data_IF_453563802403
#
_entry.id   IF_453563802403
#
_cell.length_a   1.000
_cell.length_b   1.000
_cell.length_c   1.000
_cell.angle_alpha   90.00
_cell.angle_beta   90.00
_cell.angle_gamma   90.00
#
_symmetry.space_group_name_H-M   'P 1'
#
loop_
_entity.id
_entity.type
_entity.pdbx_description
1 polymer ?
#
# COMPACT_ATOMS: atom_id res chain seq x y z
N UNK A 1 9.21 4.35 -43.12
CA UNK A 1 8.87 3.22 -42.44
C UNK A 1 7.93 3.53 -41.34
N UNK A 2 6.35 3.45 -41.35
CA UNK A 2 5.43 3.67 -41.03
C UNK A 2 5.65 2.90 -39.84
N UNK A 3 5.39 3.63 -38.80
CA UNK A 3 5.70 2.71 -37.30
C UNK A 3 4.17 2.44 -36.65
N UNK A 4 3.79 1.23 -37.58
CA UNK A 4 2.50 0.47 -36.89
C UNK A 4 2.03 0.00 -35.61
N UNK A 5 1.85 0.71 -34.72
CA UNK A 5 2.01 0.82 -33.13
C UNK A 5 0.69 -0.19 -33.46
N UNK A 6 0.88 -1.56 -33.42
CA UNK A 6 0.00 -2.58 -33.25
C UNK A 6 -0.96 -2.27 -31.91
N UNK A 7 -1.95 -1.55 -31.86
CA UNK A 7 -3.19 -1.74 -30.73
C UNK A 7 -3.35 -3.17 -30.51
N UNK A 8 -2.53 -4.16 -29.70
CA UNK A 8 -2.89 -4.97 -29.14
C UNK A 8 -4.27 -4.77 -28.81
N UNK A 9 -5.62 -5.85 -29.58
CA UNK A 9 -6.88 -5.85 -28.59
C UNK A 9 -6.56 -6.38 -27.68
N UNK A 10 -6.83 -5.71 -26.17
CA UNK A 10 -6.84 -6.94 -25.03
C UNK A 10 -8.12 -7.97 -25.17
N UNK A 11 -8.01 -8.94 -25.14
CA UNK A 11 -9.02 -10.02 -25.25
C UNK A 11 -9.52 -10.03 -23.37
N UNK A 12 -11.03 -10.68 -23.40
CA UNK A 12 -11.91 -10.51 -22.29
C UNK A 12 -11.02 -11.25 -20.60
N UNK A 13 -9.99 -12.12 -21.27
CA UNK A 13 -9.46 -12.72 -20.01
C UNK A 13 -8.74 -11.42 -19.76
N UNK A 14 -7.48 -10.89 -20.15
CA UNK A 14 -6.98 -10.07 -20.16
C UNK A 14 -7.76 -9.09 -19.56
N UNK A 15 -8.70 -8.25 -19.59
CA UNK A 15 -9.29 -6.91 -19.03
C UNK A 15 -10.15 -7.62 -17.91
N UNK A 16 -10.50 -9.25 -17.89
CA UNK A 16 -10.66 -9.41 -16.52
C UNK A 16 -10.00 -9.56 -15.39
N UNK A 17 -8.33 -9.97 -15.98
CA UNK A 17 -7.42 -10.29 -14.69
C UNK A 17 -6.89 -8.32 -14.41
N UNK A 18 -6.75 -7.55 -15.53
CA UNK A 18 -7.33 -6.44 -14.83
C UNK A 18 -8.09 -6.05 -14.05
N UNK A 19 -9.61 -6.11 -14.24
CA UNK A 19 -10.23 -6.05 -13.29
C UNK A 19 -10.36 -6.68 -11.77
N UNK A 20 -9.90 -8.37 -12.24
CA UNK A 20 -9.59 -8.64 -11.00
C UNK A 20 -8.68 -8.54 -9.57
N UNK A 21 -7.34 -7.44 -10.50
CA UNK A 21 -6.70 -6.77 -9.67
C UNK A 21 -7.24 -5.62 -8.90
N UNK A 22 -8.35 -5.50 -8.74
CA UNK A 22 -8.97 -4.19 -8.50
C UNK A 22 -10.12 -4.55 -7.36
N UNK A 23 -9.67 -3.97 -6.05
CA UNK A 23 -10.76 -4.74 -4.92
C UNK A 23 -11.85 -4.67 -5.52
N UNK A 24 -13.33 -5.39 -5.03
CA UNK A 24 -14.28 -5.59 -5.37
C UNK A 24 -15.37 -4.27 -4.87
N UNK A 25 -15.01 -3.35 -3.89
CA UNK A 25 -15.98 -2.25 -3.70
C UNK A 25 -15.33 -1.11 -4.44
N UNK A 26 -14.32 -1.45 -5.34
CA UNK A 26 -13.93 -0.28 -6.21
C UNK A 26 -14.06 -0.56 -7.48
N UNK A 27 -14.71 -1.70 -8.30
CA UNK A 27 -14.59 -2.20 -9.51
C UNK A 27 -15.94 -1.66 -10.02
N UNK A 28 -16.00 -1.06 -11.16
CA UNK A 28 -16.87 -0.10 -12.09
C UNK A 28 -17.92 -1.76 -12.54
N UNK A 29 -19.16 -1.55 -12.56
CA UNK A 29 -20.04 -2.52 -12.85
C UNK A 29 -20.14 -3.76 -12.06
N UNK A 30 -20.73 -4.75 -12.25
CA UNK A 30 -20.93 -6.35 -12.39
C UNK A 30 -20.51 -7.22 -13.25
N UNK A 31 -19.94 -8.38 -12.67
CA UNK A 31 -19.26 -9.57 -13.36
C UNK A 31 -20.73 -9.57 -14.58
N UNK A 32 -22.25 -9.62 -14.52
CA UNK A 32 -23.04 -9.97 -15.13
C UNK A 32 -23.00 -9.03 -16.41
N UNK A 33 -22.77 -7.42 -16.24
CA UNK A 33 -22.69 -6.47 -16.98
C UNK A 33 -21.34 -6.61 -17.97
N UNK A 34 -20.24 -7.39 -16.82
CA UNK A 34 -18.76 -7.86 -18.11
C UNK A 34 -18.77 -8.95 -19.05
N UNK A 35 -19.52 -10.08 -18.40
CA UNK A 35 -19.79 -10.91 -18.71
C UNK A 35 -20.41 -10.83 -20.36
N UNK A 36 -21.50 -9.42 -20.30
CA UNK A 36 -22.75 -9.48 -21.40
C UNK A 36 -21.84 -8.54 -22.29
N UNK A 37 -20.80 -7.59 -22.12
CA UNK A 37 -19.92 -6.88 -22.71
C UNK A 37 -19.38 -7.77 -23.82
N UNK A 38 -18.51 -8.90 -23.13
CA UNK A 38 -18.62 -9.29 -23.90
C UNK A 38 -18.76 -10.46 -24.44
N UNK A 39 -20.15 -10.83 -24.63
CA UNK A 39 -20.92 -12.53 -24.87
C UNK A 39 -20.10 -13.42 -24.82
N UNK A 40 -20.04 -13.35 -23.23
CA UNK A 40 -19.52 -15.06 -22.43
C UNK A 40 -20.79 -15.35 -21.78
N UNK A 41 -20.56 -16.38 -21.30
CA UNK A 41 -20.92 -16.93 -19.73
C UNK A 41 -20.34 -16.27 -18.59
N UNK A 42 -21.43 -16.37 -17.87
CA UNK A 42 -20.89 -15.81 -15.62
C UNK A 42 -20.01 -17.01 -15.83
N UNK A 43 -20.26 -18.48 -15.96
CA UNK A 43 -19.31 -19.71 -15.68
C UNK A 43 -18.11 -19.72 -16.30
N UNK A 44 -18.22 -19.05 -17.37
CA UNK A 44 -16.68 -18.69 -18.11
C UNK A 44 -16.00 -17.82 -17.33
N UNK A 45 -16.33 -16.51 -16.96
CA UNK A 45 -15.82 -15.41 -16.11
C UNK A 45 -15.07 -16.39 -14.92
N UNK A 46 -15.82 -16.89 -14.00
CA UNK A 46 -15.56 -17.47 -12.34
C UNK A 46 -14.66 -18.63 -12.79
N UNK A 47 -14.49 -19.28 -14.01
CA UNK A 47 -13.59 -20.72 -14.42
C UNK A 47 -12.44 -19.89 -14.59
N UNK A 48 -12.37 -18.82 -15.66
CA UNK A 48 -10.82 -18.10 -15.79
C UNK A 48 -10.19 -17.52 -14.73
N UNK A 49 -11.09 -16.56 -14.29
CA UNK A 49 -11.09 -15.77 -12.94
C UNK A 49 -10.06 -16.76 -12.30
N UNK A 50 -10.84 -17.74 -11.73
CA UNK A 50 -10.48 -18.90 -10.50
C UNK A 50 -8.85 -19.81 -11.09
N UNK A 51 -8.49 -19.63 -12.26
CA UNK A 51 -7.31 -20.35 -12.30
C UNK A 51 -6.10 -19.94 -12.05
N UNK A 52 -5.21 -20.31 -11.43
CA UNK A 52 -4.13 -20.18 -10.74
C UNK A 52 -3.21 -19.11 -11.81
N UNK A 53 -2.58 -19.03 -12.76
CA UNK A 53 -2.08 -18.08 -14.08
C UNK A 53 -2.87 -16.88 -14.13
N UNK A 54 -4.14 -17.16 -13.82
CA UNK A 54 -5.12 -15.63 -14.37
C UNK A 54 -4.99 -15.14 -12.41
N UNK A 55 -5.01 -15.62 -11.66
CA UNK A 55 -4.96 -15.04 -10.08
C UNK A 55 -2.93 -14.33 -9.77
N UNK A 56 -2.56 -15.16 -10.83
CA UNK A 56 -1.51 -14.57 -10.45
C UNK A 56 -1.31 -13.23 -11.23
N UNK A 57 -1.57 -13.22 -12.22
CA UNK A 57 -0.82 -12.04 -13.33
C UNK A 57 -1.95 -10.61 -12.47
N UNK A 58 -3.22 -11.00 -11.54
CA UNK A 58 -3.97 -10.22 -11.17
C UNK A 58 -3.39 -9.50 -10.27
N UNK A 59 -2.66 -10.70 -9.36
CA UNK A 59 -2.06 -9.94 -7.88
C UNK A 59 -0.79 -9.33 -8.66
N UNK A 60 -0.24 -9.60 -9.60
CA UNK A 60 1.15 -8.76 -9.63
C UNK A 60 1.20 -7.05 -10.14
N UNK A 61 -0.24 -7.41 -11.05
CA UNK A 61 -1.03 -6.04 -11.11
C UNK A 61 -1.58 -5.15 -9.78
N UNK A 62 -2.29 -5.84 -9.54
CA UNK A 62 -1.89 -5.26 -7.53
C UNK A 62 -0.93 -4.95 -6.81
N UNK A 63 0.26 -5.67 -6.73
CA UNK A 63 1.56 -5.29 -6.39
C UNK A 63 2.10 -4.36 -7.21
N UNK A 64 1.90 -4.14 -8.18
CA UNK A 64 2.65 -2.82 -9.14
C UNK A 64 1.68 -1.39 -8.82
N UNK A 65 0.42 -1.34 -8.64
CA UNK A 65 -0.64 -0.38 -8.58
C UNK A 65 -0.01 0.25 -6.56
N UNK A 66 -0.12 -1.27 -5.90
CA UNK A 66 0.46 -0.46 -4.45
C UNK A 66 1.86 -0.17 -4.14
N UNK A 67 2.94 -0.65 -4.96
CA UNK A 67 4.27 0.08 -5.30
C UNK A 67 3.85 1.50 -5.94
N UNK A 68 3.24 1.64 -7.29
CA UNK A 68 2.89 3.04 -6.96
C UNK A 68 2.05 4.05 -6.52
N UNK A 69 1.33 3.44 -5.37
CA UNK A 69 0.72 4.27 -4.73
C UNK A 69 1.73 4.28 -2.72
N UNK A 70 2.48 3.80 -2.96
CA UNK A 70 2.64 3.51 -1.53
C UNK A 70 3.88 4.68 -0.66
N UNK A 71 3.90 5.17 -1.19
CA UNK A 71 4.53 6.58 -1.00
C UNK A 71 3.77 7.55 -0.77
N UNK A 72 3.22 7.64 -1.05
CA UNK A 72 1.73 8.58 -0.88
C UNK A 72 0.82 7.91 -0.02
N UNK A 73 0.40 7.01 0.31
CA UNK A 73 -0.47 6.01 1.50
C UNK A 73 0.54 6.15 2.66
N UNK A 74 2.01 5.83 2.29
CA UNK A 74 3.25 5.94 3.48
C UNK A 74 2.79 7.37 4.56
N UNK A 75 2.94 9.03 3.36
CA UNK A 75 2.34 9.92 3.71
C UNK A 75 1.27 9.84 4.17
N UNK A 76 0.17 9.99 3.88
CA UNK A 76 -1.58 9.74 4.51
C UNK A 76 -1.56 9.30 5.90
N UNK A 77 -0.78 8.12 6.26
CA UNK A 77 -0.79 7.29 7.25
C UNK A 77 0.23 7.71 8.24
N UNK A 78 0.71 8.52 7.99
CA UNK A 78 2.06 9.25 8.98
C UNK A 78 1.34 10.64 9.58
N UNK A 79 0.59 11.27 8.56
CA UNK A 79 -0.17 12.39 8.97
C UNK A 79 -1.38 12.27 10.36
N UNK A 80 -2.00 10.61 9.44
CA UNK A 80 -2.81 10.31 10.55
C UNK A 80 -2.34 9.83 11.63
N UNK A 81 -1.75 9.53 11.72
CA UNK A 81 -0.69 8.59 12.87
C UNK A 81 -0.65 9.65 13.84
N UNK A 82 -0.93 11.04 14.03
CA UNK A 82 -1.04 11.96 14.73
C UNK A 82 -1.57 11.88 15.92
N UNK A 83 -3.50 11.31 15.06
CA UNK A 83 -4.74 11.75 15.41
C UNK A 83 -5.25 10.09 15.43
N UNK A 84 -5.21 9.10 14.85
CA UNK A 84 -5.68 7.64 14.83
C UNK A 84 -4.52 6.58 15.06
N UNK A 85 -4.92 5.84 16.29
CA UNK A 85 -3.42 4.95 16.74
C UNK A 85 -3.36 3.58 16.36
N UNK A 86 -4.77 3.21 15.35
CA UNK A 86 -4.48 2.11 13.98
C UNK A 86 -3.43 2.75 13.38
N UNK A 87 -3.59 4.14 12.52
CA UNK A 87 -2.99 5.00 11.43
C UNK A 87 -1.70 4.71 11.92
N UNK A 88 -1.15 4.66 13.13
CA UNK A 88 0.02 4.95 13.88
C UNK A 88 0.69 3.04 14.00
N UNK A 89 0.10 2.86 14.27
CA UNK A 89 0.51 0.92 14.47
C UNK A 89 0.74 0.42 12.77
N UNK A 90 -0.27 1.04 12.14
CA UNK A 90 -0.02 0.60 10.59
C UNK A 90 1.49 1.51 9.86
N UNK A 91 0.99 2.40 9.78
CA UNK A 91 2.42 3.12 10.04
C UNK A 91 3.84 2.70 10.57
N UNK A 92 3.77 2.43 11.69
CA UNK A 92 5.30 1.97 12.31
C UNK A 92 5.39 0.86 11.81
N UNK A 93 4.76 -0.33 12.16
CA UNK A 93 4.62 -1.67 11.24
C UNK A 93 5.23 -1.30 9.66
N UNK A 94 5.12 -0.76 9.18
CA UNK A 94 4.99 -1.04 7.58
C UNK A 94 7.13 0.32 7.41
N UNK A 95 7.28 0.64 8.34
CA UNK A 95 8.31 1.49 8.15
C UNK A 95 9.23 0.20 8.98
N UNK A 96 9.36 -0.29 10.27
CA UNK A 96 9.98 -1.71 10.46
C UNK A 96 10.07 -2.49 9.25
N UNK A 97 9.21 -3.11 9.17
CA UNK A 97 9.60 -4.09 7.54
C UNK A 97 10.82 -3.60 6.78
N UNK A 98 10.07 -2.16 6.30
CA UNK A 98 11.06 -1.55 5.57
C UNK A 98 12.44 -1.58 5.91
N UNK A 99 12.85 -0.92 7.08
CA UNK A 99 14.07 -1.23 8.01
C UNK A 99 14.71 -2.44 7.99
N UNK A 100 14.19 -3.38 8.15
CA UNK A 100 14.43 -5.15 8.52
C UNK A 100 14.92 -5.57 7.03
N UNK A 101 14.10 -5.24 5.82
CA UNK A 101 14.51 -5.74 4.75
C UNK A 101 15.58 -5.20 3.89
N UNK A 102 16.19 -3.83 4.37
CA UNK A 102 16.93 -3.22 3.89
C UNK A 102 18.27 -2.99 4.82
N UNK A 103 18.41 -4.16 5.91
CA UNK A 103 19.30 -3.82 7.08
C UNK A 103 19.19 -2.67 7.60
N UNK A 104 18.51 -1.74 7.62
CA UNK A 104 18.96 -0.73 8.23
C UNK A 104 19.03 -0.48 9.54
N UNK A 105 20.29 0.01 10.14
CA UNK A 105 20.43 0.08 11.85
C UNK A 105 20.48 1.48 12.27
N UNK A 106 20.15 1.77 13.56
CA UNK A 106 20.79 3.04 14.28
C UNK A 106 22.17 3.38 13.56
N UNK A 107 22.65 4.72 13.99
CA UNK A 107 23.77 5.29 13.19
C UNK A 107 25.03 4.28 13.80
N UNK A 108 24.54 4.03 15.05
CA UNK A 108 25.52 2.88 16.26
C UNK A 108 25.83 1.88 16.20
N UNK A 109 24.89 0.89 14.92
CA UNK A 109 25.32 -0.16 14.67
C UNK A 109 23.74 -0.92 15.69
N UNK A 110 23.28 -0.41 16.51
CA UNK A 110 21.66 -0.67 17.39
C UNK A 110 20.70 -0.90 16.09
N UNK A 111 19.72 -1.93 16.57
CA UNK A 111 18.67 -1.79 15.73
C UNK A 111 17.83 -0.48 16.06
N UNK A 112 17.19 -0.36 14.49
CA UNK A 112 16.66 0.92 14.31
C UNK A 112 15.23 0.99 15.07
N UNK A 113 14.70 -0.33 16.18
CA UNK A 113 13.83 0.40 17.00
C UNK A 113 14.78 0.79 18.32
N UNK A 114 15.24 0.65 18.93
CA UNK A 114 16.18 1.01 20.01
C UNK A 114 16.69 2.18 19.88
N UNK A 115 16.98 3.15 18.42
CA UNK A 115 17.57 4.16 17.65
C UNK A 115 16.01 5.28 18.13
N UNK A 116 15.01 4.69 17.83
CA UNK A 116 14.14 5.55 17.59
C UNK A 116 13.79 5.70 19.32
N UNK A 117 13.47 4.64 20.02
CA UNK A 117 13.57 4.79 21.49
C UNK A 117 13.74 5.82 22.26
N UNK A 118 15.20 5.65 21.94
CA UNK A 118 16.01 7.09 22.30
C UNK A 118 15.62 8.41 22.39
N UNK A 119 15.21 8.55 20.67
CA UNK A 119 15.52 9.70 19.97
C UNK A 119 14.11 10.64 20.59
N UNK A 120 12.67 9.58 21.03
CA UNK A 120 11.56 9.71 21.60
C UNK A 120 11.94 10.24 23.51
N UNK A 121 12.48 9.40 24.14
CA UNK A 121 12.91 9.38 25.10
C UNK A 121 13.44 10.77 25.72
N UNK A 122 14.66 10.95 25.07
CA UNK A 122 15.00 12.63 24.64
C UNK A 122 14.51 14.09 24.27
N UNK A 123 13.19 13.57 23.21
CA UNK A 123 12.43 14.49 23.19
C UNK A 123 11.42 14.93 24.37
N UNK A 124 11.35 14.27 24.97
CA UNK A 124 10.04 13.89 26.11
C UNK A 124 10.58 14.61 27.09
N UNK A 125 11.96 14.23 27.53
CA UNK A 125 13.07 14.91 28.29
C UNK A 125 12.89 16.16 28.56
N UNK A 126 13.37 16.70 27.30
CA UNK A 126 13.33 18.14 27.34
C UNK A 126 11.85 18.68 27.16
N UNK A 127 10.81 18.60 27.28
CA UNK A 127 9.88 19.36 26.85
C UNK A 127 9.08 19.50 28.05
N UNK A 128 10.10 18.77 29.20
CA UNK A 128 9.54 18.41 30.87
C UNK A 128 10.59 19.69 31.75
N UNK A 129 11.12 20.88 31.21
CA UNK A 129 12.17 21.69 31.52
C UNK A 129 11.60 23.13 32.11
N UNK A 130 10.48 23.60 31.21
CA UNK A 130 10.03 24.73 31.29
C UNK A 130 8.33 25.35 31.50
N UNK A 131 8.30 25.03 32.86
CA UNK A 131 7.41 25.79 33.74
C UNK A 131 7.29 25.62 35.05
N UNK A 132 8.16 26.01 35.39
CA UNK A 132 8.38 26.81 37.06
C UNK A 132 9.88 26.98 37.05
N UNK A 133 10.12 28.64 36.92
CA UNK A 133 10.31 29.98 37.95
C UNK A 133 10.42 31.42 37.12
N UNK A 134 9.02 31.63 37.23
CA UNK A 134 8.93 33.12 36.89
C UNK A 134 7.87 33.52 37.81
N UNK A 135 8.34 33.72 39.61
CA UNK A 135 7.77 34.79 40.20
C UNK A 135 7.82 34.16 41.93
N UNK A 136 8.51 35.25 42.68
CA UNK A 136 8.45 36.04 44.06
C UNK A 136 9.66 36.26 44.45
N UNK A 137 9.73 37.42 44.78
CA UNK A 137 10.53 37.65 45.92
C UNK A 137 11.43 39.00 45.51
#
# INVERSE_FOLDING_TARGET
>A
MENTGETKEINWIDEMIIREAIPKTLREGSNAEFCQKYGIAESNYYYHSSKTENKKKSLEIAIENAKKYAPEVLENLGERATTDNRAAEMYLKFILQLAEKHELGGKDGSPIIIQIAKEIMEKSDVSNIDTSNHSEG
#
